data_IF_330010654632
#
_entry.id   IF_330010654632
#
_cell.length_a   1.000
_cell.length_b   1.000
_cell.length_c   1.000
_cell.angle_alpha   90.00
_cell.angle_beta   90.00
_cell.angle_gamma   90.00
#
_symmetry.space_group_name_H-M   'P 1'
#
loop_
_entity.id
_entity.type
_entity.pdbx_description
1 polymer ?
#
# COMPACT_ATOMS: atom_id res chain seq x y z
N UNK A 1 -9.12 20.81 11.92
CA UNK A 1 -10.47 20.73 10.90
C UNK A 1 -10.90 20.22 11.77
N UNK A 2 -11.92 19.99 12.44
CA UNK A 2 -12.60 18.68 12.98
C UNK A 2 -13.76 18.04 12.72
N UNK A 3 -14.26 17.23 12.42
CA UNK A 3 -15.83 16.94 11.92
C UNK A 3 -16.23 16.05 13.01
N UNK A 4 -17.79 16.42 12.82
CA UNK A 4 -18.97 15.84 13.59
C UNK A 4 -18.95 14.12 13.07
N UNK A 5 -19.01 12.89 13.47
CA UNK A 5 -19.68 11.81 13.35
C UNK A 5 -20.32 11.44 14.07
N UNK A 6 -21.57 10.62 13.28
CA UNK A 6 -22.30 9.11 14.30
C UNK A 6 -21.15 8.24 14.48
N UNK A 7 -21.06 7.69 15.65
CA UNK A 7 -20.17 6.32 16.07
C UNK A 7 -21.56 4.86 15.27
N UNK A 8 -22.74 5.53 14.97
CA UNK A 8 -23.73 4.24 14.79
C UNK A 8 -24.46 5.06 13.52
N UNK A 9 -24.62 4.26 12.85
CA UNK A 9 -25.52 4.49 11.90
C UNK A 9 -27.21 4.34 12.05
N UNK A 10 -27.85 5.17 12.84
CA UNK A 10 -28.57 5.77 13.04
C UNK A 10 -28.77 7.00 12.68
N UNK A 11 -30.55 7.60 12.20
CA UNK A 11 -30.68 8.50 11.90
C UNK A 11 -32.25 8.83 12.73
N UNK A 12 -32.50 9.81 13.41
CA UNK A 12 -31.42 10.55 13.70
C UNK A 12 -30.42 10.61 14.94
N UNK A 13 -29.41 10.71 14.46
CA UNK A 13 -28.46 10.68 15.95
C UNK A 13 -28.04 11.26 17.18
N UNK A 14 -27.97 10.37 18.01
CA UNK A 14 -29.05 11.01 19.55
C UNK A 14 -27.77 11.89 19.94
N UNK A 15 -27.53 12.72 21.05
CA UNK A 15 -26.54 13.76 21.26
C UNK A 15 -25.60 12.95 21.98
N UNK A 16 -25.81 11.96 22.13
CA UNK A 16 -24.91 10.93 23.18
C UNK A 16 -23.41 10.25 22.72
N UNK A 17 -24.11 10.35 21.37
CA UNK A 17 -23.57 9.15 20.29
C UNK A 17 -22.42 9.95 19.05
N UNK A 18 -22.59 11.74 19.53
CA UNK A 18 -21.76 12.25 18.27
C UNK A 18 -20.09 12.91 19.23
N UNK A 19 -18.95 11.97 18.52
CA UNK A 19 -17.76 12.35 18.72
C UNK A 19 -17.19 13.68 17.87
N UNK A 20 -16.35 14.05 18.10
CA UNK A 20 -15.55 14.59 17.17
C UNK A 20 -14.40 13.90 17.28
N UNK A 21 -14.22 13.64 15.54
CA UNK A 21 -12.73 13.11 15.12
C UNK A 21 -12.05 14.22 14.89
N UNK A 22 -10.53 14.25 14.42
CA UNK A 22 -9.85 14.96 13.80
C UNK A 22 -9.56 14.14 12.50
N UNK A 23 -9.23 15.39 11.18
CA UNK A 23 -8.84 14.57 10.28
C UNK A 23 -7.41 13.84 10.54
N UNK A 24 -6.17 14.07 11.17
CA UNK A 24 -5.54 13.00 11.19
C UNK A 24 -5.95 11.42 12.10
N UNK A 25 -7.08 11.71 13.09
CA UNK A 25 -7.59 10.59 13.22
C UNK A 25 -8.51 9.70 11.80
N UNK A 26 -9.26 10.18 11.17
CA UNK A 26 -9.80 9.55 10.31
C UNK A 26 -8.77 9.30 8.66
N UNK A 27 -7.64 9.96 8.86
CA UNK A 27 -6.70 9.15 8.16
C UNK A 27 -5.76 8.30 8.72
N UNK A 28 -6.12 7.57 9.70
CA UNK A 28 -5.30 6.47 10.46
C UNK A 28 -5.43 5.34 9.10
N UNK A 29 -4.19 5.46 8.82
CA UNK A 29 -3.75 4.21 8.03
C UNK A 29 -4.27 2.72 8.52
N UNK A 30 -4.10 2.48 10.32
CA UNK A 30 -4.68 1.60 10.73
C UNK A 30 -6.26 1.20 10.33
N UNK A 31 -6.86 2.35 10.24
CA UNK A 31 -8.61 1.99 10.33
C UNK A 31 -8.60 1.84 8.77
N UNK A 32 -7.51 2.68 7.65
CA UNK A 32 -7.98 1.94 6.36
C UNK A 32 -7.37 0.63 5.92
N UNK A 33 -7.23 -0.75 6.74
CA UNK A 33 -6.73 -1.67 7.13
C UNK A 33 -4.77 -1.68 6.23
N UNK A 34 -4.42 -0.46 6.25
CA UNK A 34 -3.05 -0.50 6.06
C UNK A 34 -2.03 -1.32 7.20
N UNK A 35 -1.66 -2.35 6.52
CA UNK A 35 -1.00 -3.41 7.61
C UNK A 35 0.34 -3.04 7.30
N UNK A 36 1.33 -3.29 7.97
CA UNK A 36 2.60 -3.03 7.71
C UNK A 36 2.71 -4.02 6.74
N UNK A 37 2.73 -5.18 7.00
CA UNK A 37 2.55 -7.05 6.57
C UNK A 37 2.51 -6.59 5.00
N UNK A 38 1.23 -5.57 4.64
CA UNK A 38 0.61 -5.27 3.66
C UNK A 38 1.76 -4.71 2.44
N UNK A 39 2.43 -3.73 3.00
CA UNK A 39 2.72 -2.52 2.14
C UNK A 39 4.33 -3.54 2.08
N UNK A 40 4.82 -4.21 2.48
CA UNK A 40 5.83 -4.78 2.58
C UNK A 40 5.73 -6.16 1.77
N UNK A 41 4.09 -6.45 1.67
CA UNK A 41 4.24 -7.54 0.21
C UNK A 41 3.99 -6.74 -0.88
N UNK A 42 3.25 -5.60 -1.31
CA UNK A 42 3.17 -4.29 -2.37
C UNK A 42 4.73 -4.16 -2.80
N UNK A 43 5.38 -3.97 -1.94
CA UNK A 43 7.34 -3.48 -2.31
C UNK A 43 7.50 -4.27 -2.53
N UNK A 44 7.49 -5.94 -2.19
CA UNK A 44 8.73 -7.14 -2.28
C UNK A 44 7.64 -7.69 -4.14
N UNK A 45 6.38 -7.24 -4.10
CA UNK A 45 6.36 -7.69 -5.91
C UNK A 45 6.80 -6.85 -6.95
N UNK A 46 6.44 -5.77 -6.28
CA UNK A 46 7.27 -4.45 -7.13
C UNK A 46 8.81 -4.72 -7.47
N UNK A 47 9.25 -4.61 -6.47
CA UNK A 47 10.97 -4.97 -6.39
C UNK A 47 11.40 -6.35 -7.05
N UNK A 48 10.64 -7.35 -6.66
CA UNK A 48 10.82 -8.37 -7.22
C UNK A 48 10.19 -8.45 -8.87
N UNK A 49 9.63 -7.62 -9.51
CA UNK A 49 9.07 -8.04 -10.64
C UNK A 49 10.17 -7.22 -11.65
N UNK A 50 11.00 -6.28 -10.93
CA UNK A 50 11.89 -5.12 -11.72
C UNK A 50 13.33 -5.82 -11.45
N UNK A 51 13.44 -6.96 -10.69
CA UNK A 51 14.81 -7.49 -10.77
C UNK A 51 14.66 -8.70 -11.37
N UNK A 52 13.69 -9.33 -11.44
CA UNK A 52 13.84 -10.36 -12.71
C UNK A 52 13.44 -10.10 -13.68
N UNK A 53 13.11 -8.99 -14.45
CA UNK A 53 13.56 -8.53 -15.65
C UNK A 53 14.53 -7.73 -16.00
N UNK A 54 15.14 -6.97 -14.96
CA UNK A 54 16.78 -7.15 -15.36
C UNK A 54 17.59 -7.94 -15.13
N UNK A 55 17.15 -9.49 -14.58
CA UNK A 55 18.21 -10.45 -14.52
C UNK A 55 17.83 -11.14 -15.75
N UNK A 56 16.83 -11.00 -16.36
CA UNK A 56 16.53 -11.53 -17.51
C UNK A 56 17.26 -10.85 -18.99
N UNK A 57 17.58 -9.60 -19.32
CA UNK A 57 18.12 -8.80 -19.70
C UNK A 57 19.70 -8.81 -19.37
N UNK A 58 20.06 -9.44 -18.25
CA UNK A 58 21.36 -9.31 -17.96
C UNK A 58 21.82 -10.56 -18.74
N UNK A 59 21.20 -12.25 -18.35
CA UNK A 59 21.10 -12.99 -19.28
C UNK A 59 21.50 -13.17 -20.85
N UNK A 60 20.70 -12.82 -21.42
CA UNK A 60 20.16 -12.60 -22.62
C UNK A 60 21.83 -11.47 -23.32
N UNK A 61 21.61 -10.80 -22.58
CA UNK A 61 22.97 -9.92 -22.57
C UNK A 61 24.54 -10.52 -22.85
N UNK A 62 24.49 -11.50 -21.33
CA UNK A 62 25.87 -12.62 -21.38
C UNK A 62 25.76 -13.50 -22.67
N UNK A 63 24.50 -14.37 -22.69
CA UNK A 63 24.94 -15.05 -23.65
C UNK A 63 24.83 -14.63 -24.96
N UNK A 64 24.36 -13.83 -25.42
CA UNK A 64 24.62 -13.07 -26.58
C UNK A 64 26.10 -12.88 -26.73
N UNK A 65 26.77 -11.91 -25.76
CA UNK A 65 28.29 -11.79 -25.12
C UNK A 65 28.73 -13.05 -25.63
N UNK A 66 28.91 -14.56 -24.88
CA UNK A 66 29.20 -15.47 -25.27
C UNK A 66 29.49 -15.98 -26.71
N UNK A 67 28.26 -15.89 -27.30
CA UNK A 67 27.96 -16.61 -28.87
C UNK A 67 29.04 -16.10 -29.60
N UNK A 68 29.26 -14.32 -29.26
CA UNK A 68 29.49 -13.61 -30.40
C UNK A 68 31.59 -13.76 -30.02
N UNK A 69 31.77 -14.40 -29.16
CA UNK A 69 33.14 -14.14 -28.75
C UNK A 69 33.50 -15.84 -29.14
N UNK A 70 32.38 -16.58 -29.74
CA UNK A 70 33.14 -18.20 -29.93
C UNK A 70 33.65 -17.78 -31.62
#
# INVERSE_FOLDING_TARGET
MRFLICTEDLNPCPPDKVSSLSLAEALDPALLGITPQGVLKAYSWGLGAVLTMWLIGYGIALATGLIRKV
#
